data_IF_347661025314
#
_entry.id   IF_347661025314
#
_cell.length_a   1.000
_cell.length_b   1.000
_cell.length_c   1.000
_cell.angle_alpha   90.00
_cell.angle_beta   90.00
_cell.angle_gamma   90.00
#
_symmetry.space_group_name_H-M   'P 1'
#
loop_
_entity.id
_entity.type
_entity.pdbx_description
1 polymer ?
#
# COMPACT_ATOMS: atom_id res chain seq x y z
N UNK A 1 -1.48 27.78 -11.31
CA UNK A 1 0.12 26.92 -11.25
C UNK A 1 0.23 27.31 -10.19
N UNK A 2 0.50 25.85 -9.06
CA UNK A 2 0.76 25.53 -8.17
C UNK A 2 1.42 25.02 -7.66
N UNK A 3 2.25 25.56 -6.12
CA UNK A 3 3.87 25.05 -5.67
C UNK A 3 3.04 23.80 -5.21
N UNK A 4 3.55 22.28 -4.77
CA UNK A 4 3.14 21.34 -4.08
C UNK A 4 4.12 20.69 -3.91
N UNK A 5 4.11 20.10 -2.53
CA UNK A 5 5.06 19.55 -1.84
C UNK A 5 4.28 18.05 -1.50
N UNK A 6 4.74 16.84 -1.91
CA UNK A 6 4.38 15.67 -1.61
C UNK A 6 5.55 15.40 -0.49
N UNK A 7 4.98 14.78 0.54
CA UNK A 7 5.79 13.98 2.11
C UNK A 7 5.67 12.39 2.04
N UNK A 8 6.46 11.41 1.95
CA UNK A 8 6.66 10.47 2.14
C UNK A 8 7.46 9.59 2.56
N UNK A 9 7.62 8.49 3.31
CA UNK A 9 8.41 8.05 3.64
C UNK A 9 9.59 7.58 2.85
N UNK A 10 9.63 6.95 1.89
CA UNK A 10 10.46 6.76 1.02
C UNK A 10 9.99 7.19 -0.49
N UNK A 11 10.92 7.14 -1.38
CA UNK A 11 10.78 7.37 -2.80
C UNK A 11 10.54 6.14 -3.63
N UNK A 12 10.38 4.94 -3.08
CA UNK A 12 10.30 3.41 -3.94
C UNK A 12 9.74 2.74 -3.18
N UNK A 13 9.26 0.85 -3.47
CA UNK A 13 7.63 0.65 -3.22
C UNK A 13 6.64 1.18 -4.13
N UNK A 14 5.71 0.34 -3.29
CA UNK A 14 3.91 0.71 -3.49
C UNK A 14 4.07 2.15 -3.48
N UNK A 15 3.86 3.20 -2.26
CA UNK A 15 3.44 4.58 -1.98
C UNK A 15 4.65 5.01 -2.41
N UNK A 16 6.00 4.80 -2.15
CA UNK A 16 7.13 5.86 -3.36
C UNK A 16 6.93 5.78 -4.86
N UNK A 17 6.20 4.50 -5.57
CA UNK A 17 6.07 4.78 -6.61
C UNK A 17 4.36 5.81 -6.93
N UNK A 18 3.21 5.57 -5.82
CA UNK A 18 2.13 6.31 -6.06
C UNK A 18 2.91 7.88 -6.27
N UNK A 19 3.59 7.96 -5.03
CA UNK A 19 3.66 9.94 -5.05
C UNK A 19 4.69 10.06 -6.57
N UNK A 20 5.53 9.78 -6.94
CA UNK A 20 6.48 9.75 -7.89
C UNK A 20 5.49 10.34 -9.18
N UNK A 21 4.49 8.93 -9.21
CA UNK A 21 3.43 8.97 -10.79
C UNK A 21 2.57 10.29 -10.25
N UNK A 22 2.00 10.75 -8.92
CA UNK A 22 1.51 12.03 -8.62
C UNK A 22 2.45 13.32 -9.13
N UNK A 23 3.76 12.96 -8.95
CA UNK A 23 4.54 14.02 -8.61
C UNK A 23 4.73 14.16 -10.36
N UNK A 24 4.37 12.97 -11.14
CA UNK A 24 5.20 13.68 -12.51
C UNK A 24 3.77 13.83 -13.39
N UNK A 25 2.93 13.62 -12.51
CA UNK A 25 1.61 13.88 -13.76
C UNK A 25 0.90 15.97 -13.13
N UNK A 26 1.29 15.83 -11.71
CA UNK A 26 1.26 16.93 -11.63
C UNK A 26 2.49 18.37 -12.18
N UNK A 27 3.74 17.96 -12.85
CA UNK A 27 4.06 18.91 -13.37
C UNK A 27 4.07 18.57 -14.72
N UNK A 28 3.35 17.50 -15.44
CA UNK A 28 3.01 18.10 -16.65
C UNK A 28 2.06 18.32 -16.94
N UNK A 29 1.25 18.79 -15.71
CA UNK A 29 -0.22 20.03 -15.38
C UNK A 29 0.39 21.14 -15.45
N UNK A 30 1.65 21.30 -15.25
CA UNK A 30 2.30 22.87 -15.03
C UNK A 30 2.88 23.15 -13.80
N UNK A 31 2.75 22.55 -12.87
CA UNK A 31 2.94 22.18 -11.30
C UNK A 31 4.02 22.70 -10.44
N UNK A 32 4.90 23.20 -10.01
CA UNK A 32 6.25 23.12 -9.34
C UNK A 32 6.23 21.90 -8.32
N UNK A 33 6.86 21.04 -8.40
CA UNK A 33 6.43 19.83 -6.95
C UNK A 33 7.76 19.76 -6.55
N UNK A 34 7.50 19.30 -5.53
CA UNK A 34 8.73 18.75 -4.48
C UNK A 34 8.66 17.43 -3.90
N UNK A 35 9.54 16.74 -3.72
CA UNK A 35 9.52 15.53 -3.00
C UNK A 35 10.28 15.72 -1.42
N UNK A 36 9.50 15.79 -0.48
CA UNK A 36 10.30 15.63 0.94
C UNK A 36 10.22 14.24 1.14
N UNK A 37 11.33 13.43 1.58
CA UNK A 37 11.44 11.85 1.51
C UNK A 37 12.76 11.52 3.08
N UNK A 38 12.29 10.57 3.69
CA UNK A 38 13.02 10.38 4.79
C UNK A 38 13.63 9.28 4.94
N UNK A 39 13.90 8.41 3.78
CA UNK A 39 14.57 7.11 3.82
C UNK A 39 15.04 6.64 2.28
N UNK A 40 15.85 5.72 1.90
CA UNK A 40 16.07 5.82 0.90
C UNK A 40 17.21 6.52 -0.04
N UNK A 41 17.32 6.38 -1.26
CA UNK A 41 17.60 7.48 -2.10
C UNK A 41 16.67 8.11 -2.68
N UNK A 42 17.38 9.34 -3.39
CA UNK A 42 16.65 10.35 -4.00
C UNK A 42 16.46 9.82 -5.48
N UNK A 43 14.95 10.04 -6.12
CA UNK A 43 14.99 9.36 -7.31
C UNK A 43 15.31 10.42 -8.38
N UNK A 44 16.18 9.66 -9.17
CA UNK A 44 16.67 10.72 -10.60
C UNK A 44 15.86 11.48 -11.04
N UNK A 45 15.91 12.14 -11.56
CA UNK A 45 15.02 13.45 -12.27
C UNK A 45 13.89 13.92 -11.01
N UNK A 46 14.09 13.97 -10.25
CA UNK A 46 12.94 14.74 -9.44
C UNK A 46 13.49 16.11 -8.40
N UNK A 47 12.22 16.66 -8.09
CA UNK A 47 13.10 17.68 -6.99
C UNK A 47 13.00 17.50 -5.72
N UNK A 48 13.69 17.24 -5.05
CA UNK A 48 13.67 16.34 -3.62
C UNK A 48 14.35 17.22 -2.26
N UNK A 49 13.60 16.83 -1.20
CA UNK A 49 14.19 17.19 -0.12
C UNK A 49 14.01 16.27 0.79
N UNK A 50 15.76 15.83 1.15
CA UNK A 50 16.00 14.77 2.24
C UNK A 50 15.67 15.19 4.05
N UNK A 51 14.96 14.59 4.47
CA UNK A 51 14.62 14.70 6.08
C UNK A 51 15.26 13.87 6.76
N UNK A 52 16.12 14.00 7.63
CA UNK A 52 17.30 13.98 8.37
C UNK A 52 18.43 13.03 7.49
N UNK A 53 18.97 12.57 8.50
CA UNK A 53 20.11 11.32 8.09
C UNK A 53 19.72 10.03 8.49
N UNK A 54 21.13 9.06 8.17
CA UNK A 54 20.89 8.00 8.75
C UNK A 54 20.46 7.75 10.78
N UNK A 55 21.67 8.42 10.94
CA UNK A 55 21.26 8.79 12.56
C UNK A 55 19.67 9.30 12.98
N UNK A 56 19.29 9.99 12.32
CA UNK A 56 17.78 10.56 12.60
C UNK A 56 16.93 9.52 12.90
N UNK A 57 17.29 8.75 11.61
CA UNK A 57 16.65 6.86 11.80
C UNK A 57 16.77 6.27 12.84
N UNK A 58 17.77 6.26 12.67
CA UNK A 58 18.24 4.99 13.88
C UNK A 58 17.82 5.48 15.26
N UNK A 59 17.89 6.51 16.12
CA UNK A 59 17.64 7.15 17.18
C UNK A 59 16.15 7.16 17.20
N UNK A 60 15.34 7.17 16.07
CA UNK A 60 14.00 6.94 16.15
C UNK A 60 13.31 5.85 16.27
N UNK A 61 14.04 4.92 15.30
CA UNK A 61 14.02 3.46 15.51
C UNK A 61 13.89 3.00 16.73
N UNK A 62 15.25 3.15 17.81
CA UNK A 62 15.39 2.83 18.74
C UNK A 62 14.29 3.44 19.61
N UNK A 63 13.75 4.84 19.60
CA UNK A 63 12.92 4.86 20.90
C UNK A 63 11.36 4.85 20.59
N UNK A 64 11.46 4.25 19.14
CA UNK A 64 9.85 3.42 18.90
C UNK A 64 10.31 2.02 19.52
N UNK A 65 11.02 1.73 19.50
CA UNK A 65 11.72 0.10 19.89
C UNK A 65 11.66 -0.34 21.72
N UNK A 66 11.97 1.08 22.14
CA UNK A 66 11.97 1.00 23.65
C UNK A 66 10.45 1.49 24.37
N UNK A 67 10.37 2.62 23.52
CA UNK A 67 8.98 3.14 24.34
C UNK A 67 7.87 3.87 23.38
N UNK A 68 7.69 2.59 22.71
CA UNK A 68 6.44 2.47 21.62
C UNK A 68 5.96 4.09 20.70
N UNK A 69 7.38 4.81 20.03
CA UNK A 69 7.37 5.78 20.31
C UNK A 69 7.68 6.75 18.86
N UNK A 70 6.92 5.39 17.73
CA UNK A 70 6.93 5.49 16.29
C UNK A 70 5.85 7.08 16.30
N UNK A 71 6.40 7.59 15.20
CA UNK A 71 5.92 9.21 14.79
C UNK A 71 6.50 10.22 16.03
N UNK A 72 7.09 10.26 17.01
CA UNK A 72 6.96 11.12 17.91
C UNK A 72 8.97 11.36 18.29
N UNK A 73 9.40 10.59 16.91
CA UNK A 73 11.05 10.94 17.29
C UNK A 73 11.39 12.08 16.14
N UNK A 74 12.74 11.95 15.78
CA UNK A 74 12.89 12.85 14.45
C UNK A 74 12.64 14.03 14.52
N UNK A 75 12.74 14.96 15.74
CA UNK A 75 12.38 16.53 16.36
C UNK A 75 12.95 17.06 15.61
N UNK A 76 14.26 17.28 15.78
CA UNK A 76 15.15 18.13 14.55
C UNK A 76 15.33 17.91 13.60
N UNK A 77 15.07 16.82 12.58
CA UNK A 77 14.92 16.64 11.15
C UNK A 77 13.83 17.13 11.03
N UNK A 78 12.32 17.05 11.51
CA UNK A 78 10.94 17.66 11.43
C UNK A 78 11.37 19.47 11.25
N UNK A 79 11.85 19.81 12.55
CA UNK A 79 12.48 21.36 12.56
C UNK A 79 12.91 22.41 11.18
N UNK A 80 14.43 21.07 10.47
CA UNK A 80 14.79 21.50 9.22
C UNK A 80 13.99 20.98 7.92
N UNK A 81 13.27 20.23 8.32
CA UNK A 81 11.93 20.35 7.21
C UNK A 81 10.62 21.17 7.21
N UNK A 82 9.86 21.62 8.18
CA UNK A 82 9.88 22.87 7.97
C UNK A 82 10.32 24.52 7.43
N UNK A 83 11.38 24.59 8.12
CA UNK A 83 12.54 25.77 7.55
C UNK A 83 12.21 25.55 5.76
N UNK A 84 12.27 24.01 5.32
CA UNK A 84 12.41 23.95 4.05
C UNK A 84 11.29 24.02 2.91
N UNK A 85 10.31 23.99 3.73
CA UNK A 85 8.76 24.25 3.74
C UNK A 85 8.12 25.76 3.60
N UNK A 86 8.81 26.44 4.04
CA UNK A 86 9.15 28.04 4.01
C UNK A 86 9.56 28.51 3.59
N UNK A 87 10.61 27.65 3.25
CA UNK A 87 11.33 28.10 1.83
C UNK A 87 11.09 28.03 0.43
N UNK A 88 10.48 27.25 0.08
CA UNK A 88 9.98 26.50 -0.92
C UNK A 88 7.95 26.88 -1.00
N UNK A 89 7.60 27.23 0.43
CA UNK A 89 5.97 27.91 -0.10
C UNK A 89 5.07 27.36 -0.68
N UNK A 90 4.81 26.06 -0.12
CA UNK A 90 3.84 24.87 -1.37
C UNK A 90 2.70 25.79 -0.73
N UNK A 91 1.97 26.04 -2.19
CA UNK A 91 0.09 25.94 -1.88
C UNK A 91 -0.47 24.85 -1.36
N UNK A 92 0.15 23.36 -1.75
CA UNK A 92 -0.41 22.36 -1.49
C UNK A 92 0.68 21.62 -0.89
N UNK A 93 0.60 21.05 0.71
CA UNK A 93 0.99 20.02 0.80
C UNK A 93 -0.14 18.43 0.93
N UNK A 94 0.89 17.59 -0.06
CA UNK A 94 0.24 16.43 -0.28
C UNK A 94 1.06 15.12 0.77
N UNK A 95 0.85 14.55 2.08
CA UNK A 95 1.08 13.59 2.84
C UNK A 95 0.39 12.48 2.10
N UNK A 96 1.94 11.62 2.56
CA UNK A 96 1.41 10.28 2.02
C UNK A 96 1.95 9.34 3.50
N UNK A 97 2.04 8.50 3.55
CA UNK A 97 3.54 7.50 4.63
C UNK A 97 4.18 8.43 5.71
N UNK A 98 3.17 9.18 6.85
CA UNK A 98 3.99 9.90 7.70
C UNK A 98 4.90 9.16 8.81
N UNK A 99 4.58 7.54 8.96
CA UNK A 99 5.34 6.87 9.80
C UNK A 99 6.18 6.26 9.34
N UNK A 100 7.03 5.40 9.72
CA UNK A 100 9.05 5.25 9.24
C UNK A 100 9.89 5.68 9.62
N UNK A 101 9.88 6.50 10.44
CA UNK A 101 10.69 6.95 11.58
C UNK A 101 11.91 8.02 11.03
N UNK A 102 11.26 9.11 10.69
CA UNK A 102 11.82 10.09 9.78
C UNK A 102 11.18 11.35 9.74
N UNK A 103 9.82 11.61 10.72
CA UNK A 103 9.16 12.46 10.63
C UNK A 103 9.01 12.80 12.28
N UNK A 104 8.44 14.05 12.89
CA UNK A 104 7.43 14.23 14.12
C UNK A 104 6.56 14.41 14.16
N UNK A 105 5.48 13.85 14.18
CA UNK A 105 3.94 14.21 13.46
C UNK A 105 3.62 14.93 14.73
N UNK A 106 3.95 15.48 16.15
CA UNK A 106 3.45 16.44 16.36
C UNK A 106 3.52 18.08 16.12
N UNK A 107 4.68 17.65 15.64
CA UNK A 107 5.73 19.00 14.60
C UNK A 107 5.10 19.63 13.89
N UNK A 108 4.83 18.40 12.84
CA UNK A 108 4.71 18.82 11.36
C UNK A 108 2.91 19.17 11.82
N UNK A 109 2.16 18.44 12.32
CA UNK A 109 1.10 18.75 12.52
C UNK A 109 0.57 20.53 13.04
N UNK A 110 1.73 20.84 14.00
CA UNK A 110 1.38 21.93 14.75
C UNK A 110 1.43 23.38 13.69
N UNK A 111 2.81 22.79 12.89
CA UNK A 111 3.10 24.01 11.92
C UNK A 111 1.63 23.54 10.47
N UNK A 112 1.42 22.84 10.84
CA UNK A 112 0.18 22.63 9.35
C UNK A 112 -1.06 23.32 9.57
N UNK A 113 -1.27 23.51 11.46
CA UNK A 113 -2.74 24.10 12.13
C UNK A 113 -2.57 25.25 11.65
N UNK A 114 -1.28 25.99 12.22
CA UNK A 114 -0.46 27.29 12.03
C UNK A 114 -1.07 27.94 10.50
N UNK A 115 -0.77 27.13 9.36
CA UNK A 115 -1.13 27.92 8.00
C UNK A 115 -2.37 27.35 7.84
N UNK A 116 -2.99 27.63 8.22
CA UNK A 116 -4.30 27.14 7.34
C UNK A 116 -4.55 27.40 6.02
N UNK A 117 -4.20 28.87 5.36
CA UNK A 117 -4.24 28.67 3.79
C UNK A 117 -3.43 27.89 3.02
N UNK A 118 -2.46 27.13 3.58
CA UNK A 118 -1.90 26.18 2.66
C UNK A 118 -3.25 24.99 2.64
N UNK A 119 -3.21 24.26 1.53
CA UNK A 119 -4.17 22.91 1.33
C UNK A 119 -3.35 21.81 1.66
N UNK A 120 -4.08 20.98 2.41
CA UNK A 120 -3.63 19.53 2.89
C UNK A 120 -4.13 18.51 2.15
N UNK A 121 -3.59 17.23 1.29
CA UNK A 121 -4.42 16.39 1.29
C UNK A 121 -3.64 15.19 1.87
N UNK A 122 -4.21 14.42 2.24
CA UNK A 122 -3.29 13.41 3.14
C UNK A 122 -4.24 11.37 2.58
N UNK A 123 -3.30 10.92 1.73
CA UNK A 123 -3.36 9.70 1.04
C UNK A 123 -2.83 8.76 2.22
N UNK A 124 -4.44 8.14 3.19
CA UNK A 124 -4.12 7.07 3.84
C UNK A 124 -3.43 5.43 3.14
N UNK A 125 -2.39 4.94 3.39
CA UNK A 125 -1.94 3.59 2.57
C UNK A 125 -2.20 2.61 3.54
N UNK A 126 -2.74 2.99 4.64
CA UNK A 126 -2.88 1.51 5.88
C UNK A 126 -3.89 2.74 7.42
N UNK A 127 -4.14 2.14 8.64
CA UNK A 127 -4.94 2.15 9.28
C UNK A 127 -3.79 3.11 10.73
N UNK A 128 -2.24 3.22 10.38
CA UNK A 128 -1.67 3.66 11.28
C UNK A 128 -2.06 5.12 12.34
N UNK A 129 -2.39 5.74 10.74
CA UNK A 129 -3.08 7.41 11.00
C UNK A 129 -4.08 7.08 12.42
N UNK A 130 -5.26 6.29 12.81
CA UNK A 130 -6.01 6.33 14.17
C UNK A 130 -6.20 5.76 14.45
N UNK A 131 -4.85 4.48 14.91
CA UNK A 131 -4.41 3.64 15.43
C UNK A 131 -3.68 4.28 16.40
N UNK A 132 -3.44 3.22 17.60
CA UNK A 132 -2.36 4.41 18.67
C UNK A 132 -1.28 3.05 18.63
N UNK A 133 -0.92 1.68 17.26
CA UNK A 133 0.06 1.23 17.75
C UNK A 133 0.26 0.75 16.17
N UNK A 134 -0.82 0.34 15.33
CA UNK A 134 -0.49 -0.57 14.47
C UNK A 134 -1.15 -0.15 13.06
N UNK A 135 -0.52 -0.60 11.84
CA UNK A 135 -1.04 0.04 10.19
C UNK A 135 -2.03 -0.98 9.64
N UNK A 136 -2.33 -2.01 10.65
CA UNK A 136 -3.31 -2.99 10.15
C UNK A 136 -4.23 -3.79 11.22
N UNK A 137 -4.57 -3.94 11.18
CA UNK A 137 -5.82 -4.74 12.37
C UNK A 137 -6.96 -5.91 12.10
N UNK A 138 -6.89 -5.98 11.09
CA UNK A 138 -8.07 -6.45 10.13
C UNK A 138 -8.12 -8.26 10.46
N UNK A 139 -6.77 -8.94 10.47
CA UNK A 139 -6.28 -10.01 10.77
C UNK A 139 -6.75 -10.46 12.34
N UNK A 140 -6.78 -9.81 13.10
CA UNK A 140 -7.41 -9.84 14.92
C UNK A 140 -8.75 -9.20 15.12
N UNK A 141 -9.04 -8.83 13.95
CA UNK A 141 -10.57 -8.01 14.37
C UNK A 141 -10.89 -7.01 15.30
N UNK A 142 -9.65 -6.07 15.62
CA UNK A 142 -9.49 -5.48 16.99
C UNK A 142 -10.13 -4.27 16.37
N UNK A 143 -10.91 -3.73 17.69
CA UNK A 143 -11.91 -2.57 17.27
C UNK A 143 -11.94 -1.37 18.04
N UNK A 144 -10.83 -1.60 19.14
CA UNK A 144 -10.66 -0.65 19.95
C UNK A 144 -10.32 0.48 19.41
N UNK A 145 -9.37 0.89 18.34
CA UNK A 145 -9.20 1.87 17.57
C UNK A 145 -10.74 3.24 17.59
N UNK A 146 -12.00 2.17 17.54
CA UNK A 146 -12.87 3.23 17.16
C UNK A 146 -13.37 4.83 18.29
N UNK A 147 -12.65 3.78 19.62
CA UNK A 147 -12.98 4.69 20.22
C UNK A 147 -11.31 5.45 21.20
N UNK A 148 -10.33 4.16 21.86
CA UNK A 148 -9.65 4.47 22.19
C UNK A 148 -8.78 2.88 22.18
N UNK A 149 -7.30 2.74 21.79
CA UNK A 149 -6.57 1.87 22.33
C UNK A 149 -5.99 1.67 23.26
N UNK A 150 -6.25 0.55 24.06
CA UNK A 150 -6.18 0.48 25.56
C UNK A 150 -5.15 -0.95 25.70
N UNK A 151 -4.71 -1.56 24.79
CA UNK A 151 -3.71 -2.55 24.94
C UNK A 151 -3.18 -3.33 23.03
N UNK A 152 -2.70 -3.40 22.57
CA UNK A 152 -2.21 -3.16 21.96
C UNK A 152 -1.70 -5.04 21.26
N UNK A 153 -2.42 -6.03 20.60
CA UNK A 153 -2.35 -7.49 20.92
C UNK A 153 -0.90 -7.63 19.58
N UNK A 154 -0.86 -5.97 18.75
CA UNK A 154 -0.06 -6.53 17.91
C UNK A 154 1.35 -5.30 18.31
N UNK A 155 1.72 -5.26 19.48
CA UNK A 155 3.14 -4.67 19.35
C UNK A 155 4.35 -5.00 19.57
N UNK A 156 4.20 -6.48 19.17
CA UNK A 156 5.63 -7.52 18.55
C UNK A 156 5.88 -7.16 17.11
N UNK A 157 5.11 -6.85 16.46
CA UNK A 157 4.70 -6.86 14.71
C UNK A 157 5.06 -4.68 14.67
N UNK A 158 5.21 -4.49 13.44
CA UNK A 158 5.46 -3.31 12.74
C UNK A 158 4.37 -2.27 13.36
N UNK A 159 4.86 -1.00 13.90
CA UNK A 159 6.14 -0.59 14.31
C UNK A 159 6.85 -1.12 15.71
N UNK A 160 6.84 -2.36 15.57
CA UNK A 160 7.50 -3.46 17.25
C UNK A 160 7.85 -2.61 18.52
N UNK A 161 7.68 -2.39 19.30
CA UNK A 161 7.83 -2.17 20.37
C UNK A 161 8.30 -3.10 21.57
N UNK A 162 9.10 -2.89 23.14
CA UNK A 162 9.19 -3.86 23.87
C UNK A 162 7.74 -3.29 25.13
N UNK A 163 7.65 -1.79 25.09
CA UNK A 163 6.64 -1.33 25.32
C UNK A 163 5.45 -1.34 25.27
N UNK A 164 3.96 -1.13 25.62
CA UNK A 164 3.05 -0.55 25.02
C UNK A 164 2.20 0.87 25.74
N UNK A 165 2.59 1.57 24.66
CA UNK A 165 2.28 2.80 24.83
C UNK A 165 0.56 3.36 24.25
N UNK A 166 0.11 2.59 23.37
CA UNK A 166 -0.51 2.68 22.08
C UNK A 166 -2.07 3.37 22.64
N UNK A 167 -2.59 3.93 24.25
CA UNK A 167 -3.61 4.56 24.96
C UNK A 167 -2.64 5.69 24.57
N UNK A 168 -1.98 6.05 25.14
CA UNK A 168 -1.03 7.06 24.66
C UNK A 168 -0.81 7.72 23.78
N UNK A 169 -0.47 6.89 22.57
CA UNK A 169 -0.23 6.99 20.95
C UNK A 169 -1.61 7.51 20.34
N UNK A 170 -2.70 6.67 20.63
CA UNK A 170 -3.71 7.42 19.98
C UNK A 170 -4.28 8.84 20.61
N UNK A 171 -4.09 9.03 21.60
CA UNK A 171 -4.48 10.36 22.07
C UNK A 171 -3.40 11.58 21.49
N UNK A 172 -2.30 11.25 21.97
CA UNK A 172 -1.27 12.25 20.97
C UNK A 172 -1.86 12.09 19.70
N UNK A 173 -1.87 11.39 18.87
CA UNK A 173 -2.10 10.88 17.70
C UNK A 173 -3.23 12.13 17.09
N UNK A 174 -4.59 11.89 17.73
CA UNK A 174 -5.93 12.43 17.77
C UNK A 174 -5.69 13.77 18.22
N UNK A 175 -5.42 14.28 18.92
CA UNK A 175 -5.20 15.64 18.99
C UNK A 175 -3.77 16.14 17.93
N UNK A 176 -2.75 15.64 17.71
CA UNK A 176 -2.26 16.51 16.30
C UNK A 176 -3.25 16.36 15.46
N UNK A 177 -4.00 15.19 15.11
CA UNK A 177 -3.97 15.32 13.42
C UNK A 177 -5.89 15.82 13.35
N UNK A 178 -6.48 16.18 14.73
CA UNK A 178 -7.82 16.69 14.33
C UNK A 178 -7.41 18.18 14.37
N UNK A 179 -8.65 19.29 13.93
CA UNK A 179 -8.61 20.67 14.04
C UNK A 179 -7.50 20.84 13.12
N UNK A 180 -7.19 20.03 11.80
CA UNK A 180 -6.17 20.89 11.21
C UNK A 180 -7.31 21.31 9.73
N UNK A 181 -7.39 22.61 9.67
CA UNK A 181 -7.87 23.50 8.79
C UNK A 181 -7.66 23.11 7.25
N UNK A 182 -8.43 23.25 6.49
CA UNK A 182 -7.91 22.79 4.67
C UNK A 182 -7.54 21.51 4.78
N UNK A 183 -7.79 20.94 5.31
CA UNK A 183 -7.15 19.03 5.25
C UNK A 183 -8.41 18.37 4.55
N UNK A 184 -8.34 17.65 3.88
CA UNK A 184 -8.92 16.41 2.77
C UNK A 184 -8.13 15.36 2.99
N UNK A 185 -8.97 14.19 3.05
CA UNK A 185 -8.56 12.45 3.57
C UNK A 185 -8.38 12.21 2.04
N UNK A 186 -8.17 11.11 1.29
CA UNK A 186 -8.03 10.32 0.38
C UNK A 186 -7.61 8.80 1.06
N UNK A 187 -8.39 7.93 0.37
CA UNK A 187 -8.60 6.60 0.56
C UNK A 187 -8.45 5.92 -0.39
N UNK A 188 -7.43 4.87 -0.81
CA UNK A 188 -7.16 4.11 -1.82
C UNK A 188 -8.32 2.74 -1.92
N UNK A 189 -9.48 2.86 -0.84
CA UNK A 189 -10.86 2.04 -1.34
C UNK A 189 -11.79 2.53 -0.52
N UNK A 190 -13.29 1.78 -0.29
CA UNK A 190 -14.48 1.91 0.23
C UNK A 190 -14.27 1.74 1.58
N UNK A 191 -13.57 0.59 1.61
CA UNK A 191 -13.32 -0.07 2.89
C UNK A 191 -12.31 0.38 4.04
N UNK A 192 -11.32 1.14 3.48
CA UNK A 192 -10.46 2.01 3.84
C UNK A 192 -11.51 3.25 4.99
N UNK A 193 -12.07 4.14 3.71
CA UNK A 193 -12.64 5.28 3.73
C UNK A 193 -13.64 4.93 4.72
N UNK A 194 -14.51 3.43 4.66
CA UNK A 194 -15.86 3.38 6.23
C UNK A 194 -14.96 3.06 7.54
N UNK A 195 -13.88 2.64 7.53
CA UNK A 195 -12.73 2.93 8.63
C UNK A 195 -12.46 3.86 9.25
N UNK A 196 -12.18 4.91 7.94
CA UNK A 196 -11.54 6.51 8.63
C UNK A 196 -12.63 6.74 9.26
N UNK A 197 -13.97 6.71 8.52
CA UNK A 197 -15.86 7.37 9.29
C UNK A 197 -15.80 6.59 10.71
N UNK A 198 -15.46 5.49 11.03
CA UNK A 198 -15.72 5.11 12.28
C UNK A 198 -14.75 5.57 12.83
N UNK A 199 -13.69 6.59 12.59
CA UNK A 199 -12.61 7.00 13.48
C UNK A 199 -12.60 8.58 14.27
N UNK A 200 -11.71 8.68 14.68
CA UNK A 200 -11.79 10.23 15.00
C UNK A 200 -11.44 11.24 13.88
N UNK A 201 -11.42 10.93 12.28
CA UNK A 201 -11.47 11.14 11.12
C UNK A 201 -12.81 11.81 10.39
N UNK A 202 -13.65 11.03 11.11
CA UNK A 202 -15.23 11.29 10.83
C UNK A 202 -15.28 12.67 10.23
N UNK A 203 -15.32 13.51 10.51
CA UNK A 203 -15.48 14.82 10.43
C UNK A 203 -14.55 15.77 9.55
N UNK A 204 -13.67 14.98 8.59
CA UNK A 204 -12.62 15.21 7.64
C UNK A 204 -13.54 15.25 6.30
N UNK A 205 -13.47 15.68 5.29
CA UNK A 205 -14.11 15.22 3.92
C UNK A 205 -13.16 14.22 3.39
N UNK A 206 -13.85 12.97 3.28
CA UNK A 206 -12.73 12.05 2.19
C UNK A 206 -13.51 11.52 1.12
N UNK A 207 -11.97 11.24 0.19
CA UNK A 207 -12.36 11.29 -1.15
C UNK A 207 -11.91 9.87 -1.26
N UNK A 208 -12.38 8.55 -2.20
CA UNK A 208 -11.94 7.34 -2.68
C UNK A 208 -11.28 7.54 -3.79
N UNK A 209 -9.70 7.34 -3.87
CA UNK A 209 -9.33 7.64 -5.13
C UNK A 209 -8.27 6.62 -5.76
N UNK A 210 -9.04 5.46 -6.03
CA UNK A 210 -7.99 3.79 -6.30
C UNK A 210 -6.60 4.02 -6.59
N UNK A 211 -5.88 3.35 -6.72
CA UNK A 211 -4.50 3.25 -6.58
C UNK A 211 -4.25 2.61 -7.91
N UNK A 212 -3.57 2.93 -9.10
CA UNK A 212 -3.48 2.60 -10.18
C UNK A 212 -2.40 1.96 -10.57
N UNK A 213 -2.24 1.39 -11.57
CA UNK A 213 -1.37 0.30 -12.11
C UNK A 213 -1.07 0.84 -13.78
N UNK A 214 0.37 0.90 -14.27
CA UNK A 214 1.06 1.20 -15.41
C UNK A 214 0.50 0.47 -16.33
N UNK A 215 -0.44 0.54 -17.10
CA UNK A 215 -0.71 -0.31 -18.05
C UNK A 215 -0.22 -0.09 -19.74
N UNK A 216 0.85 0.43 -19.48
CA UNK A 216 1.97 0.67 -20.53
C UNK A 216 3.00 -0.80 -20.53
N UNK A 217 2.67 -1.06 -19.42
CA UNK A 217 4.27 -2.28 -18.47
C UNK A 217 3.11 -3.35 -18.56
N UNK A 218 2.37 -3.35 -17.34
CA UNK A 218 0.78 -4.54 -17.04
C UNK A 218 0.41 -4.33 -18.18
N UNK A 219 0.82 -5.14 -19.31
CA UNK A 219 -0.32 -5.52 -20.32
C UNK A 219 -0.07 -7.47 -20.74
N UNK A 220 -0.83 -7.66 -21.07
CA UNK A 220 -0.52 -9.27 -21.45
C UNK A 220 0.18 -9.00 -22.63
N UNK A 221 0.80 -10.22 -22.47
CA UNK A 221 2.49 -10.60 -23.45
C UNK A 221 2.67 -11.79 -22.91
N UNK A 222 2.60 -12.28 -24.57
CA UNK A 222 2.92 -13.34 -24.73
C UNK A 222 4.31 -13.86 -24.55
N UNK A 223 4.80 -14.98 -24.11
CA UNK A 223 5.79 -15.89 -23.78
C UNK A 223 6.19 -17.22 -23.15
N UNK A 224 7.16 -17.98 -23.84
CA UNK A 224 8.08 -18.99 -23.53
C UNK A 224 7.88 -19.52 -21.57
N UNK A 225 7.79 -18.67 -20.96
CA UNK A 225 8.08 -18.58 -19.45
C UNK A 225 7.87 -19.75 -19.16
N UNK A 226 7.13 -20.51 -19.13
CA UNK A 226 6.34 -22.14 -19.31
C UNK A 226 7.21 -22.73 -19.60
N UNK A 227 7.72 -22.78 -20.08
CA UNK A 227 8.72 -23.55 -21.38
C UNK A 227 9.96 -23.29 -20.06
N UNK A 228 10.58 -22.59 -20.48
CA UNK A 228 11.74 -22.15 -19.26
C UNK A 228 11.78 -23.05 -17.98
N UNK A 229 10.56 -23.01 -17.03
CA UNK A 229 10.41 -23.65 -15.96
C UNK A 229 9.88 -25.38 -15.95
N UNK A 230 10.06 -25.54 -17.56
CA UNK A 230 9.30 -26.99 -17.92
C UNK A 230 8.50 -27.64 -17.38
N UNK A 231 7.47 -26.40 -17.41
CA UNK A 231 5.83 -26.71 -16.89
C UNK A 231 4.84 -26.16 -18.03
N UNK A 232 5.57 -26.39 -19.55
CA UNK A 232 4.33 -25.40 -20.79
C UNK A 232 2.73 -25.98 -20.46
N UNK A 233 3.02 -27.36 -20.59
CA UNK A 233 1.14 -28.06 -20.43
C UNK A 233 0.73 -27.82 -19.12
N UNK A 234 0.90 -26.88 -17.87
CA UNK A 234 0.45 -26.84 -16.46
C UNK A 234 -0.35 -25.58 -16.62
N UNK A 235 -1.74 -25.78 -16.12
CA UNK A 235 -2.21 -24.30 -15.80
C UNK A 235 -1.67 -24.00 -14.36
N UNK A 236 -1.36 -22.61 -14.58
CA UNK A 236 -0.45 -22.13 -13.43
C UNK A 236 -0.99 -20.98 -12.45
N UNK A 237 -1.34 -21.49 -11.22
CA UNK A 237 -1.38 -20.41 -10.20
C UNK A 237 -0.57 -19.93 -9.35
N UNK A 238 -0.67 -18.63 -9.89
CA UNK A 238 0.23 -17.67 -9.53
C UNK A 238 0.43 -16.51 -8.01
N UNK A 239 0.90 -16.79 -7.44
CA UNK A 239 1.11 -15.65 -6.12
C UNK A 239 2.05 -14.83 -6.43
N UNK A 240 2.21 -13.60 -6.12
CA UNK A 240 3.16 -12.59 -5.99
C UNK A 240 3.07 -11.74 -4.36
N UNK A 241 4.44 -11.83 -3.74
CA UNK A 241 3.96 -10.47 -2.91
C UNK A 241 5.63 -10.31 -2.92
N UNK A 242 5.70 -9.03 -1.92
CA UNK A 242 6.86 -8.59 -1.96
C UNK A 242 7.86 -9.10 -0.70
N UNK A 243 6.86 -9.46 0.46
CA UNK A 243 7.01 -10.33 1.89
C UNK A 243 6.22 -11.45 2.15
N UNK A 244 6.59 -12.94 2.22
CA UNK A 244 5.90 -13.80 2.72
C UNK A 244 5.57 -13.71 3.77
N UNK A 245 4.44 -13.79 4.68
CA UNK A 245 4.27 -14.20 5.62
C UNK A 245 2.80 -14.96 5.79
N UNK A 246 2.63 -15.31 6.97
CA UNK A 246 1.19 -15.50 7.84
C UNK A 246 0.05 -15.01 6.63
N UNK A 247 0.11 -13.81 7.06
CA UNK A 247 -0.77 -12.70 6.59
C UNK A 247 -0.93 -12.74 4.98
N UNK A 248 0.06 -12.86 4.16
CA UNK A 248 -0.18 -13.53 2.54
C UNK A 248 -0.81 -14.14 2.19
N UNK A 249 -0.52 -15.29 3.28
CA UNK A 249 -1.16 -16.57 2.72
C UNK A 249 -0.44 -17.72 2.42
N UNK A 250 0.60 -17.51 2.76
CA UNK A 250 1.97 -18.70 2.29
C UNK A 250 1.28 -20.08 2.79
N UNK A 251 0.91 -20.24 3.52
CA UNK A 251 0.29 -21.51 4.23
C UNK A 251 -0.97 -22.20 3.48
N UNK A 252 -1.70 -21.54 3.16
CA UNK A 252 -2.67 -21.54 1.86
C UNK A 252 -2.37 -22.25 0.92
N UNK A 253 -1.07 -21.53 0.28
CA UNK A 253 -0.63 -22.06 -1.07
C UNK A 253 -0.34 -23.57 -0.92
N UNK A 254 0.27 -23.93 0.40
CA UNK A 254 0.87 -25.14 0.38
C UNK A 254 -0.24 -25.93 1.16
N UNK A 255 -1.06 -25.36 1.56
CA UNK A 255 -2.37 -26.72 1.86
C UNK A 255 -3.25 -27.44 0.43
N UNK A 256 -3.30 -25.97 0.05
CA UNK A 256 -3.92 -26.04 -1.84
C UNK A 256 -2.92 -27.37 -3.14
N UNK A 257 -1.75 -27.19 -2.57
CA UNK A 257 -0.99 -28.01 -3.28
C UNK A 257 -1.04 -29.37 -2.86
N UNK A 258 -1.82 -29.62 -2.01
CA UNK A 258 -1.16 -31.06 -0.98
C UNK A 258 -2.79 -31.70 -2.18
N UNK A 259 -3.79 -30.93 -2.24
CA UNK A 259 -5.08 -31.22 -2.97
C UNK A 259 -5.23 -31.10 -4.58
N UNK A 260 -4.13 -30.45 -4.94
CA UNK A 260 -4.53 -29.87 -7.21
C UNK A 260 -3.90 -30.95 -7.68
N UNK A 261 -4.39 -31.27 -8.54
CA UNK A 261 -3.71 -32.50 -9.29
C UNK A 261 -3.01 -32.28 -10.19
N UNK A 262 -2.40 -33.18 -10.86
CA UNK A 262 -0.89 -32.67 -11.57
C UNK A 262 -0.65 -31.58 -12.94
N UNK A 263 -2.53 -31.61 -13.67
CA UNK A 263 -2.58 -30.47 -14.19
C UNK A 263 -2.06 -29.16 -14.09
N UNK A 264 -2.59 -28.78 -12.97
CA UNK A 264 -1.99 -27.62 -12.59
C UNK A 264 -0.39 -27.32 -11.86
N UNK A 265 -0.15 -26.27 -11.67
CA UNK A 265 1.31 -26.03 -11.24
C UNK A 265 0.90 -24.56 -10.28
N UNK A 266 1.38 -24.43 -8.73
CA UNK A 266 2.12 -23.26 -8.25
C UNK A 266 3.19 -22.73 -8.17
N UNK A 267 2.90 -21.53 -8.44
CA UNK A 267 4.14 -20.40 -8.74
C UNK A 267 4.13 -19.29 -7.87
N UNK A 268 5.26 -19.01 -6.74
CA UNK A 268 5.31 -18.37 -5.73
C UNK A 268 6.19 -17.60 -5.92
N UNK A 269 6.59 -15.90 -6.13
CA UNK A 269 7.23 -14.76 -6.37
C UNK A 269 7.29 -14.00 -5.12
N UNK A 270 8.98 -13.61 -4.97
CA UNK A 270 8.82 -13.01 -3.54
C UNK A 270 9.22 -13.57 -2.71
N UNK A 271 9.30 -15.09 -1.99
CA UNK A 271 9.79 -15.89 -1.85
C UNK A 271 11.53 -15.51 -1.12
N UNK A 272 11.57 -15.61 0.20
CA UNK A 272 13.30 -15.71 0.54
C UNK A 272 13.84 -17.35 0.29
N UNK A 273 15.13 -17.38 0.32
CA UNK A 273 15.39 -18.69 0.18
C UNK A 273 15.37 -19.49 1.08
N UNK A 274 15.30 -19.31 2.79
CA UNK A 274 14.72 -20.57 3.44
C UNK A 274 13.19 -20.75 3.42
N UNK A 275 12.63 -19.87 2.80
CA UNK A 275 10.69 -20.46 2.61
C UNK A 275 11.11 -21.24 1.42
N UNK A 276 11.71 -21.32 0.08
CA UNK A 276 11.86 -21.99 -1.09
C UNK A 276 12.19 -23.18 -0.30
N UNK A 277 13.56 -23.31 0.14
CA UNK A 277 13.94 -24.77 1.06
C UNK A 277 12.73 -25.66 1.67
N UNK A 278 12.08 -24.80 2.14
CA UNK A 278 10.52 -25.84 2.84
C UNK A 278 9.64 -25.95 1.99
N UNK A 279 9.36 -25.43 0.73
CA UNK A 279 8.40 -25.64 -0.22
C UNK A 279 8.06 -27.32 -0.54
N UNK A 280 6.98 -27.67 -0.50
CA UNK A 280 6.69 -28.94 -1.47
C UNK A 280 7.27 -28.80 -2.59
N UNK A 281 7.42 -29.80 -3.07
CA UNK A 281 7.89 -30.12 -4.69
C UNK A 281 7.22 -29.80 -5.98
N UNK A 282 6.29 -30.10 -5.31
CA UNK A 282 5.10 -29.37 -6.27
C UNK A 282 4.80 -27.83 -6.61
N UNK A 283 5.80 -27.14 -5.82
CA UNK A 283 5.28 -25.40 -5.61
C UNK A 283 6.84 -25.09 -6.57
N UNK A 284 6.65 -24.31 -7.43
CA UNK A 284 7.81 -23.19 -8.00
C UNK A 284 7.85 -22.12 -6.52
N UNK A 285 8.97 -22.26 -6.04
CA UNK A 285 9.43 -20.59 -5.39
C UNK A 285 10.51 -20.08 -5.98
N UNK A 286 10.37 -18.62 -6.26
CA UNK A 286 10.69 -17.59 -6.84
C UNK A 286 10.80 -16.38 -5.66
N UNK A 287 12.87 -16.01 -5.86
CA UNK A 287 12.65 -15.26 -5.44
C UNK A 287 12.89 -13.51 -5.64
N UNK A 288 12.63 -13.67 -6.75
CA UNK A 288 12.35 -12.55 -7.16
C UNK A 288 12.79 -12.51 -8.88
N UNK A 289 12.28 -11.80 -9.67
CA UNK A 289 12.04 -11.65 -11.06
C UNK A 289 13.24 -10.77 -11.59
N UNK A 290 13.68 -11.23 -12.48
CA UNK A 290 15.03 -10.57 -12.73
C UNK A 290 14.61 -9.49 -13.37
N UNK A 291 13.61 -8.81 -13.88
CA UNK A 291 12.78 -7.23 -14.04
C UNK A 291 11.25 -7.27 -13.70
N UNK A 292 11.03 -6.75 -14.39
CA UNK A 292 9.14 -6.08 -14.25
C UNK A 292 8.98 -6.93 -15.34
N UNK A 293 9.72 -6.41 -16.80
CA UNK A 293 8.83 -7.76 -18.10
C UNK A 293 8.62 -9.29 -17.71
N UNK A 294 9.74 -9.79 -16.95
CA UNK A 294 9.74 -11.19 -16.54
C UNK A 294 8.44 -11.17 -15.46
N UNK A 295 8.44 -10.89 -14.86
CA UNK A 295 7.08 -10.57 -13.43
C UNK A 295 5.42 -9.86 -14.66
N UNK A 296 5.54 -9.86 -15.63
CA UNK A 296 4.38 -9.30 -16.87
C UNK A 296 4.18 -10.67 -17.21
N UNK A 297 5.29 -11.19 -17.68
CA UNK A 297 5.17 -12.71 -18.49
C UNK A 297 4.60 -13.58 -17.74
N UNK A 298 4.89 -13.92 -16.00
CA UNK A 298 4.27 -14.76 -15.50
C UNK A 298 2.64 -14.48 -15.12
N UNK A 299 2.14 -13.28 -14.91
CA UNK A 299 0.93 -12.70 -14.52
C UNK A 299 0.67 -13.48 -16.21
N UNK A 300 0.87 -12.53 -17.32
CA UNK A 300 0.24 -13.48 -18.49
C UNK A 300 -0.05 -14.73 -18.79
N UNK A 301 1.23 -15.57 -18.05
CA UNK A 301 0.91 -17.10 -18.25
C UNK A 301 0.01 -17.58 -17.25
N UNK A 302 -0.35 -17.00 -16.09
CA UNK A 302 -1.41 -17.54 -15.47
C UNK A 302 -2.60 -17.79 -15.67
N UNK A 303 -3.16 -19.08 -15.27
CA UNK A 303 -4.47 -19.02 -15.64
C UNK A 303 -5.55 -18.46 -14.74
N UNK A 304 -4.59 -18.23 -13.09
CA UNK A 304 -5.38 -17.49 -12.23
C UNK A 304 -4.24 -16.76 -11.77
N UNK A 305 -4.37 -15.75 -10.97
CA UNK A 305 -4.03 -15.03 -9.63
C UNK A 305 -4.74 -15.33 -8.64
N UNK A 306 -4.40 -15.71 -7.78
CA UNK A 306 -4.78 -15.90 -6.46
C UNK A 306 -3.87 -15.40 -5.30
N UNK A 307 -4.95 -14.16 -4.64
CA UNK A 307 -3.90 -13.38 -3.88
C UNK A 307 -5.08 -14.26 -2.08
N UNK A 308 -4.57 -14.88 -1.15
CA UNK A 308 -4.92 -15.08 -0.36
C UNK A 308 -4.81 -14.57 0.92
N UNK A 309 -4.57 -13.16 0.82
CA UNK A 309 -4.20 -12.05 1.80
C UNK A 309 -5.48 -11.85 3.03
N UNK A 310 -4.82 -12.02 4.26
CA UNK A 310 -5.66 -11.93 5.34
C UNK A 310 -5.72 -10.48 6.00
N UNK A 311 -4.56 -9.56 5.38
CA UNK A 311 -5.36 -8.10 5.50
C UNK A 311 -4.68 -7.05 4.34
N UNK A 312 -4.79 -6.30 3.92
CA UNK A 312 -4.32 -5.41 2.77
C UNK A 312 -5.57 -4.36 2.55
N UNK A 313 -5.09 -3.21 1.74
CA UNK A 313 -5.70 -2.07 2.05
C UNK A 313 -6.41 -2.15 0.44
N UNK A 314 -5.11 -2.12 -0.51
CA UNK A 314 -6.03 -2.11 -2.41
C UNK A 314 -4.96 -2.67 -3.39
N UNK A 315 -4.52 -3.93 -3.12
CA UNK A 315 -3.45 -4.81 -3.13
C UNK A 315 -3.15 -4.57 -4.90
N UNK A 316 -1.92 -3.17 -5.55
CA UNK A 316 -1.77 -3.37 -6.48
C UNK A 316 -1.56 -5.00 -7.45
N UNK A 317 -0.99 -5.77 -6.72
CA UNK A 317 -0.82 -7.13 -7.42
C UNK A 317 -2.10 -7.72 -8.37
N UNK A 318 -3.19 -7.43 -7.43
CA UNK A 318 -4.34 -7.52 -8.48
C UNK A 318 -4.60 -7.44 -9.60
N UNK A 319 -4.44 -5.22 -9.42
CA UNK A 319 -4.21 -5.06 -10.42
C UNK A 319 -3.45 -5.00 -11.51
N UNK A 320 -2.42 -5.50 -11.31
CA UNK A 320 -1.50 -6.34 -12.14
C UNK A 320 -1.83 -7.52 -12.54
N UNK A 321 -2.19 -8.45 -12.15
CA UNK A 321 -2.70 -9.53 -12.60
C UNK A 321 -3.73 -9.10 -13.26
N UNK A 322 -4.77 -8.45 -13.41
CA UNK A 322 -5.62 -7.70 -14.36
C UNK A 322 -5.53 -7.08 -15.26
N UNK A 323 -4.45 -6.35 -15.54
CA UNK A 323 -3.73 -5.86 -16.36
C UNK A 323 -3.50 -6.78 -17.49
N UNK A 324 -2.69 -7.68 -17.14
CA UNK A 324 -2.01 -8.52 -17.91
C UNK A 324 -3.31 -9.91 -18.30
N UNK A 325 -4.44 -9.28 -17.93
CA UNK A 325 -5.63 -10.05 -18.44
C UNK A 325 -5.73 -11.92 -17.36
N UNK A 326 -5.08 -11.55 -16.43
CA UNK A 326 -5.22 -12.79 -15.56
C UNK A 326 -6.66 -12.52 -14.64
N UNK A 327 -7.34 -13.57 -14.34
CA UNK A 327 -8.54 -13.41 -13.57
C UNK A 327 -7.68 -13.63 -12.43
N UNK A 328 -8.43 -12.70 -10.90
CA UNK A 328 -8.04 -12.76 -9.81
C UNK A 328 -9.24 -13.51 -8.73
N UNK A 329 -8.57 -14.77 -7.96
CA UNK A 329 -9.30 -14.70 -6.73
C UNK A 329 -8.65 -14.30 -5.30
N UNK A 330 -9.77 -13.98 -4.92
CA UNK A 330 -9.60 -13.40 -3.52
C UNK A 330 -10.04 -13.57 -2.48
N UNK A 331 -9.28 -13.59 -1.02
CA UNK A 331 -10.31 -13.71 -0.01
C UNK A 331 -11.78 -12.09 0.35
N UNK A 332 -12.16 -12.37 1.06
CA UNK A 332 -13.69 -11.10 1.43
C UNK A 332 -12.78 -10.53 2.96
N UNK A 333 -11.29 -9.77 2.18
CA UNK A 333 -10.37 -8.75 3.47
C UNK A 333 -10.05 -7.87 2.64
N UNK A 334 -10.45 -7.26 4.07
CA UNK A 334 -10.03 -5.76 3.29
C UNK A 334 -10.15 -5.07 2.36
N UNK A 335 -9.86 -3.95 1.66
CA UNK A 335 -9.92 -3.91 0.22
C UNK A 335 -9.62 -4.11 -1.10
N UNK A 336 -9.38 -5.96 -1.05
CA UNK A 336 -8.77 -7.17 -1.12
C UNK A 336 -9.64 -7.05 -2.74
N UNK A 337 -10.94 -7.12 -2.71
CA UNK A 337 -12.32 -7.61 -3.75
C UNK A 337 -12.16 -6.28 -4.43
N UNK A 338 -11.97 -5.18 -3.65
CA UNK A 338 -12.45 -3.89 -4.67
C UNK A 338 -11.29 -3.79 -5.79
N UNK A 339 -10.24 -4.06 -5.36
CA UNK A 339 -9.05 -4.01 -6.58
C UNK A 339 -8.95 -5.02 -7.19
N UNK A 340 -9.41 -6.07 -6.38
CA UNK A 340 -9.60 -7.72 -7.72
C UNK A 340 -10.94 -7.04 -9.18
N UNK A 341 -11.43 -6.27 -8.51
CA UNK A 341 -12.53 -5.82 -9.77
C UNK A 341 -13.55 -7.21 -9.72
N UNK A 342 -13.37 -8.21 -8.92
CA UNK A 342 -13.94 -9.36 -8.43
C UNK A 342 -15.35 -9.07 -8.81
N UNK A 343 -15.59 -9.99 -9.40
CA UNK A 343 -17.37 -11.12 -9.26
C UNK A 343 -17.61 -11.45 -8.10
N UNK A 344 -18.40 -11.21 -7.42
CA UNK A 344 -19.11 -11.97 -6.25
C UNK A 344 -18.53 -13.71 -6.78
N UNK A 345 -18.37 -14.07 -7.81
CA UNK A 345 -17.55 -15.43 -7.70
C UNK A 345 -16.06 -15.71 -7.77
N UNK A 346 -15.57 -14.97 -7.67
CA UNK A 346 -13.85 -14.60 -7.42
C UNK A 346 -13.96 -14.14 -6.37
N UNK A 347 -14.34 -14.30 -5.11
CA UNK A 347 -14.49 -13.87 -3.74
C UNK A 347 -14.92 -14.76 -2.96
N UNK A 348 -13.56 -15.38 -1.84
CA UNK A 348 -13.78 -16.42 -1.08
C UNK A 348 -14.37 -15.63 -0.04
N UNK A 349 -15.34 -15.99 0.73
CA UNK A 349 -15.84 -15.71 2.04
C UNK A 349 -15.42 -16.83 2.95
N UNK A 350 -15.69 -17.93 2.74
CA UNK A 350 -15.21 -18.89 3.21
C UNK A 350 -13.29 -19.46 3.67
N UNK A 351 -12.86 -19.37 3.90
CA UNK A 351 -11.56 -19.88 3.90
C UNK A 351 -11.36 -20.97 4.25
N UNK A 352 -12.27 -22.12 3.41
CA UNK A 352 -11.99 -23.77 3.66
C UNK A 352 -11.29 -23.92 2.40
N UNK A 353 -10.76 -25.00 2.01
CA UNK A 353 -9.85 -25.72 1.14
C UNK A 353 -10.31 -25.59 -0.03
N UNK A 354 -11.85 -26.55 0.50
CA UNK A 354 -13.00 -26.54 -0.94
C UNK A 354 -13.28 -25.72 -1.66
N UNK A 355 -13.46 -24.08 -1.06
CA UNK A 355 -13.95 -23.33 -1.43
C UNK A 355 -13.16 -23.02 -2.57
N UNK A 356 -12.14 -22.69 -1.69
CA UNK A 356 -10.67 -22.25 -2.44
C UNK A 356 -10.48 -23.10 -4.22
N UNK A 357 -10.17 -24.36 -3.72
CA UNK A 357 -9.95 -25.36 -4.62
C UNK A 357 -10.81 -25.07 -6.03
N UNK A 358 -12.23 -24.93 -5.67
CA UNK A 358 -13.33 -25.07 -6.49
C UNK A 358 -13.82 -23.52 -7.47
N UNK A 359 -13.20 -22.33 -6.82
CA UNK A 359 -12.74 -21.45 -7.51
C UNK A 359 -12.07 -21.11 -8.01
N UNK A 360 -10.70 -21.83 -8.06
CA UNK A 360 -9.47 -21.63 -8.58
C UNK A 360 -9.45 -23.21 -9.45
N UNK A 361 -10.34 -23.83 -9.53
CA UNK A 361 -10.45 -24.63 -10.97
C UNK A 361 -11.71 -24.10 -11.52
N UNK A 362 -12.54 -23.66 -10.91
CA UNK A 362 -13.64 -23.32 -12.15
C UNK A 362 -13.91 -21.67 -12.41
N UNK A 363 -12.81 -21.02 -12.57
CA UNK A 363 -12.60 -19.76 -12.30
C UNK A 363 -12.49 -19.26 -14.19
N UNK A 364 -14.04 -18.79 -14.69
CA UNK A 364 -14.38 -18.57 -15.83
C UNK A 364 -13.59 -16.87 -16.20
N UNK A 365 -12.61 -17.72 -17.25
CA UNK A 365 -12.22 -16.17 -18.50
C UNK A 365 -12.99 -15.27 -18.37
N UNK A 366 -12.75 -14.28 -18.35
CA UNK A 366 -13.20 -12.86 -18.31
C UNK A 366 -12.23 -12.60 -20.04
N UNK A 367 -13.50 -12.81 -21.38
CA UNK A 367 -13.33 -12.12 -22.55
C UNK A 367 -12.68 -10.63 -22.04
N UNK A 368 -11.28 -10.30 -22.51
CA UNK A 368 -10.75 -9.03 -22.58
C UNK A 368 -12.23 -8.18 -22.47
N UNK A 369 -12.58 -7.20 -20.85
CA UNK A 369 -13.35 -6.41 -21.20
C UNK A 369 -12.27 -5.06 -21.35
N UNK A 370 -12.46 -4.30 -21.95
CA UNK A 370 -11.90 -2.75 -22.41
C UNK A 370 -12.29 -2.10 -21.50
N UNK A 371 -12.61 -2.54 -20.35
CA UNK A 371 -12.75 -1.28 -18.57
C UNK A 371 -11.30 -1.52 -18.37
N UNK A 372 -10.08 -1.33 -18.83
CA UNK A 372 -9.25 -0.82 -18.00
C UNK A 372 -8.62 0.81 -18.01
N UNK A 373 -9.44 1.39 -18.89
CA UNK A 373 -8.87 2.55 -18.33
C UNK A 373 -9.42 2.87 -16.61
N UNK A 374 -9.98 2.36 -15.69
CA UNK A 374 -10.39 2.97 -14.30
C UNK A 374 -9.25 2.26 -13.44
N UNK A 375 -8.18 1.23 -13.61
CA UNK A 375 -7.40 0.67 -13.04
C UNK A 375 -5.76 1.67 -13.61
N UNK A 376 -5.69 2.30 -14.53
CA UNK A 376 -4.83 2.94 -14.99
C UNK A 376 -3.86 4.05 -14.26
N UNK A 377 -2.96 4.34 -14.40
CA UNK A 377 -2.60 5.48 -13.44
C UNK A 377 -3.23 6.73 -14.08
N UNK A 378 -2.93 6.81 -15.30
CA UNK A 378 -4.00 7.97 -16.10
C UNK A 378 -5.29 8.63 -14.96
N UNK A 379 -6.20 7.45 -14.62
CA UNK A 379 -7.68 7.52 -14.06
C UNK A 379 -7.14 8.03 -13.03
N UNK A 380 -5.69 7.32 -11.73
CA UNK A 380 -5.71 7.72 -10.98
C UNK A 380 -5.41 9.55 -10.50
N UNK A 381 -4.28 9.50 -11.46
CA UNK A 381 -3.73 10.73 -11.53
C UNK A 381 -4.62 12.05 -12.29
N UNK A 382 -5.09 11.61 -12.34
CA UNK A 382 -6.36 12.28 -13.16
C UNK A 382 -7.69 13.14 -12.21
N UNK A 383 -7.67 12.13 -11.05
CA UNK A 383 -8.45 12.02 -10.24
C UNK A 383 -7.88 13.29 -9.00
N UNK A 384 -6.44 12.82 -9.04
CA UNK A 384 -5.46 13.42 -7.69
C UNK A 384 -5.81 14.99 -8.33
N UNK A 385 -5.57 15.03 -9.70
CA UNK A 385 -4.93 16.66 -10.43
C UNK A 385 -6.20 17.42 -10.27
N UNK A 386 -7.61 16.77 -9.97
CA UNK A 386 -8.63 18.27 -9.69
C UNK A 386 -8.54 18.41 -8.36
N UNK A 387 -7.85 17.63 -7.38
CA UNK A 387 -7.81 18.12 -6.12
C UNK A 387 -6.70 18.90 -5.78
N UNK A 388 -5.46 19.34 -7.15
CA UNK A 388 -4.53 20.19 -7.13
C UNK A 388 -5.06 21.86 -7.66
N UNK A 389 -5.88 21.41 -8.40
CA UNK A 389 -6.57 22.67 -8.34
C UNK A 389 -7.41 23.38 -7.77
N UNK A 390 -7.15 25.18 -7.58
CA UNK A 390 -7.99 25.39 -7.07
C UNK A 390 -9.37 26.12 -7.38
N UNK A 391 -10.35 25.24 -6.32
CA UNK A 391 -11.90 25.05 -6.70
C UNK A 391 -11.95 26.65 -6.24
N UNK A 392 -12.33 28.23 -6.78
CA UNK A 392 -12.88 29.00 -6.05
C UNK A 392 -14.11 28.87 -4.74
N UNK A 393 -14.24 28.64 -4.17
CA UNK A 393 -15.26 28.88 -3.50
C UNK A 393 -15.35 30.17 -2.97
#
# INVERSE_FOLDING_TARGET
MSKILFINSVCNGSTGTICKTLYKAAVEAGHECCIAYGRGEAPKGFKTIKIGNKLDIYLHVLKARLFDASGFGSKQATKELIKKIDEFKPDIIHLHNIHGYYVNIEILFKYLKEHPEIKKIWTLHDCWAFTGHCPHFEYEKCEQWKNECKKCIRRNEYPKSLIDRCNKNYWLKKSSFTNVDNLMLVSPSNWLMNLIKDSFFKEYPIEVINNGVDTSIFKHTESNIKERYGIKNKKVILGVASVWDKKKGLDTFIEISKQLDNEYQIVLIGLNKKQIKKLPSNIIGITRTENVEELVKWYSAAEVFFNPTLEDNYPTVNLEAIACGTPVVTFNTGGSPESAYASKKNIIYMKNINEILNKLINISHRKKNNNNNKMGLIYMTNNYLKNYVEEDF
#
